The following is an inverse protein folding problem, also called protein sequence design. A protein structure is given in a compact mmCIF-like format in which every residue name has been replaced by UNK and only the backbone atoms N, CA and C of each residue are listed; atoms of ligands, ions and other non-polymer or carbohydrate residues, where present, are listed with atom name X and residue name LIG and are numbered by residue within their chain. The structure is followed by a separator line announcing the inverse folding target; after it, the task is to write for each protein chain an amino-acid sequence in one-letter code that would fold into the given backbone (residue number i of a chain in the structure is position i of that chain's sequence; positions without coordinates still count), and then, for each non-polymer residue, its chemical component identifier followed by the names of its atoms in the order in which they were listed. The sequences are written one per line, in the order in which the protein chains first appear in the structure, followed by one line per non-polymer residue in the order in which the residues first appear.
data_IF_314856929771
#
_entry.id   IF_314856929771
#
_cell.length_a   1.000
_cell.length_b   1.000
_cell.length_c   1.000
_cell.angle_alpha   90.00
_cell.angle_beta   90.00
_cell.angle_gamma   90.00
#
_symmetry.space_group_name_H-M   'P 1'
#
loop_
_entity.id
_entity.type
_entity.pdbx_description
1 polymer ?
#
# COMPACT_ATOMS: atom_id res chain seq x y z
N UNK A 1 11.08 3.69 -18.81
CA UNK A 1 11.47 2.58 -17.52
C UNK A 1 11.27 1.68 -17.71
N UNK A 2 11.91 0.66 -17.28
CA UNK A 2 11.44 -0.73 -16.93
C UNK A 2 10.82 -0.65 -15.54
N UNK A 3 10.10 -1.63 -15.40
CA UNK A 3 9.32 -2.12 -14.21
C UNK A 3 10.43 -2.96 -13.36
N UNK A 4 10.94 -2.63 -12.48
CA UNK A 4 12.35 -3.24 -11.76
C UNK A 4 12.14 -4.00 -10.15
N UNK A 5 11.59 -3.15 -10.21
CA UNK A 5 10.93 -2.76 -8.37
C UNK A 5 9.59 -2.39 -8.11
N UNK A 6 9.79 -2.92 -6.41
CA UNK A 6 8.04 -2.61 -6.20
C UNK A 6 7.33 -1.50 -6.55
N UNK A 7 8.66 -0.45 -6.27
CA UNK A 7 7.95 1.53 -6.32
C UNK A 7 7.93 1.44 -8.20
N UNK A 8 8.54 0.74 -9.30
CA UNK A 8 8.12 1.33 -10.14
C UNK A 8 6.80 0.69 -10.28
N UNK A 9 6.35 -0.17 -9.96
CA UNK A 9 5.03 -1.14 -10.47
C UNK A 9 3.95 0.01 -9.57
N UNK A 10 4.10 -0.06 -8.01
CA UNK A 10 3.24 1.16 -7.02
C UNK A 10 2.68 2.70 -8.33
N UNK A 11 4.17 2.98 -8.88
CA UNK A 11 4.19 4.32 -9.53
C UNK A 11 3.26 4.33 -10.97
N UNK A 12 3.51 2.97 -11.46
CA UNK A 12 2.46 2.48 -12.44
C UNK A 12 1.25 2.09 -12.69
N UNK A 13 1.06 1.59 -11.31
CA UNK A 13 -0.44 1.71 -11.01
C UNK A 13 -1.16 2.95 -10.13
N UNK A 14 -0.23 3.91 -9.41
CA UNK A 14 -0.90 5.12 -9.04
C UNK A 14 -0.90 5.71 -10.48
N UNK A 15 -0.55 5.75 -11.31
CA UNK A 15 -0.70 6.74 -12.39
C UNK A 15 -2.17 6.23 -13.57
N UNK A 16 -2.05 5.07 -13.12
CA UNK A 16 -3.78 4.50 -13.90
C UNK A 16 -4.94 4.68 -13.09
N UNK A 17 -4.80 4.47 -11.11
CA UNK A 17 -5.66 4.83 -10.55
C UNK A 17 -5.90 6.49 -10.09
N UNK A 18 -5.23 7.31 -10.46
CA UNK A 18 -5.72 8.64 -10.20
C UNK A 18 -6.19 9.07 -11.72
N UNK A 19 -5.69 8.46 -12.78
CA UNK A 19 -6.34 9.06 -14.46
C UNK A 19 -8.07 8.36 -14.54
N UNK A 20 -7.68 6.95 -13.78
CA UNK A 20 -9.47 6.36 -13.51
C UNK A 20 -10.13 7.28 -12.44
N UNK A 21 -9.62 7.42 -11.49
CA UNK A 21 -10.25 8.32 -10.41
C UNK A 21 -10.86 9.95 -10.40
N UNK A 22 -9.90 10.89 -11.52
CA UNK A 22 -10.61 11.92 -12.24
C UNK A 22 -11.29 11.85 -13.35
N UNK A 23 -11.44 10.66 -13.72
CA UNK A 23 -12.81 10.21 -15.16
C UNK A 23 -13.76 10.00 -14.05
N UNK A 24 -14.05 9.67 -12.72
CA UNK A 24 -14.97 9.77 -12.16
C UNK A 24 -15.45 8.05 -12.11
N UNK A 25 -14.54 7.09 -12.25
CA UNK A 25 -14.59 5.79 -11.88
C UNK A 25 -15.03 5.16 -10.54
N UNK A 26 -15.98 4.67 -10.86
CA UNK A 26 -16.63 4.11 -9.15
C UNK A 26 -17.12 2.57 -9.86
N UNK A 27 -15.56 1.76 -9.31
CA UNK A 27 -16.02 0.72 -9.41
C UNK A 27 -15.05 -0.15 -8.31
N UNK A 28 -15.47 -1.43 -7.64
CA UNK A 28 -14.77 -2.59 -6.72
C UNK A 28 -13.13 -2.43 -6.90
N UNK A 29 -12.46 -2.49 -8.52
CA UNK A 29 -11.44 -2.85 -8.46
C UNK A 29 -10.59 -1.63 -8.45
N UNK A 30 -11.54 -0.58 -8.33
CA UNK A 30 -10.79 0.85 -7.76
C UNK A 30 -9.85 0.59 -6.49
N UNK A 31 -10.80 0.15 -5.34
CA UNK A 31 -9.95 -0.35 -4.25
C UNK A 31 -9.28 -1.42 -3.99
N UNK A 32 -9.12 -2.58 -5.01
CA UNK A 32 -8.24 -3.56 -4.76
C UNK A 32 -7.21 -2.76 -5.48
N UNK A 33 -7.11 -2.07 -6.35
CA UNK A 33 -6.29 -1.22 -7.03
C UNK A 33 -5.24 -0.11 -5.85
N UNK A 34 -6.10 0.46 -5.09
CA UNK A 34 -5.60 1.68 -4.49
C UNK A 34 -5.02 0.97 -2.82
N UNK A 35 -5.18 -0.44 -2.38
CA UNK A 35 -4.64 -1.54 -1.20
C UNK A 35 -3.33 -1.86 -1.68
N UNK A 36 -3.26 -2.51 -3.12
CA UNK A 36 -2.07 -2.69 -4.07
C UNK A 36 -1.11 -1.99 -4.29
N UNK A 37 -1.67 -0.35 -4.13
CA UNK A 37 -0.12 0.42 -4.43
C UNK A 37 -0.31 0.57 -3.07
N UNK A 38 -0.58 1.09 -2.15
CA UNK A 38 -0.28 1.56 -0.69
C UNK A 38 1.02 -0.13 -0.34
N UNK A 39 0.18 -1.31 -0.67
CA UNK A 39 0.85 -2.67 -0.57
C UNK A 39 2.14 -2.37 -0.81
N UNK A 40 2.60 -2.15 -2.44
CA UNK A 40 3.40 -2.58 -3.06
C UNK A 40 4.51 -1.19 -3.01
N UNK A 41 4.10 0.17 -2.47
CA UNK A 41 5.14 0.93 -1.91
C UNK A 41 5.71 0.65 -0.54
N UNK A 42 4.95 0.10 0.69
CA UNK A 42 5.35 -0.27 1.47
C UNK A 42 6.70 -1.35 1.45
N UNK A 43 6.20 -2.75 0.70
CA UNK A 43 6.69 -4.09 0.27
C UNK A 43 8.56 -2.85 -0.45
N UNK A 44 8.51 -2.19 -1.09
CA UNK A 44 9.45 -1.43 -1.46
C UNK A 44 10.35 -1.02 -0.40
N UNK A 45 9.88 -0.59 0.48
CA UNK A 45 10.87 -0.05 1.92
C UNK A 45 11.48 -0.80 2.42
N UNK A 46 10.43 -2.04 2.33
CA UNK A 46 11.06 -3.25 3.19
C UNK A 46 12.38 -3.97 2.74
N UNK A 47 12.05 -4.19 1.30
CA UNK A 47 12.66 -4.69 0.05
C UNK A 47 14.32 -4.19 0.08
N UNK A 48 13.74 -2.68 0.05
CA UNK A 48 15.23 -1.86 -0.10
C UNK A 48 15.88 -1.93 0.83
N UNK A 49 15.74 -1.24 1.77
CA UNK A 49 16.25 -0.63 3.15
C UNK A 49 16.27 -1.84 4.27
N UNK A 50 15.29 -2.75 4.30
CA UNK A 50 16.16 -4.05 5.53
C UNK A 50 16.40 -4.17 5.61
N UNK A 51 17.58 -4.83 6.32
CA UNK A 51 18.86 -5.83 6.32
C UNK A 51 18.86 -6.77 7.48
N UNK A 52 18.01 -7.77 7.09
CA UNK A 52 17.72 -8.65 8.59
C UNK A 52 19.32 -9.21 8.87
N UNK A 53 19.51 -9.27 10.24
CA UNK A 53 20.96 -10.12 10.30
C UNK A 53 21.10 -11.22 10.83
N UNK A 54 19.84 -12.14 10.99
CA UNK A 54 19.75 -13.33 10.72
C UNK A 54 18.80 -13.95 10.52
N UNK A 55 18.80 -15.17 10.68
CA UNK A 55 17.89 -16.57 9.66
C UNK A 55 16.19 -16.08 10.40
N UNK A 56 16.08 -15.66 11.54
CA UNK A 56 14.71 -15.28 11.84
C UNK A 56 14.27 -14.65 11.86
N UNK A 57 14.87 -13.27 11.51
CA UNK A 57 14.74 -12.46 11.03
C UNK A 57 13.82 -11.75 9.71
N UNK A 58 14.93 -13.14 8.58
CA UNK A 58 14.54 -12.91 7.10
C UNK A 58 13.56 -13.65 6.98
N UNK A 59 13.12 -14.66 7.90
CA UNK A 59 12.20 -15.50 8.06
C UNK A 59 10.71 -14.61 7.95
N UNK A 60 10.98 -13.75 8.93
CA UNK A 60 10.10 -12.22 9.61
C UNK A 60 9.48 -11.82 8.15
N UNK A 61 10.54 -11.20 7.70
CA UNK A 61 10.53 -10.57 6.82
C UNK A 61 10.44 -11.17 5.51
N UNK A 62 10.39 -11.96 5.06
CA UNK A 62 9.51 -13.25 3.76
C UNK A 62 8.43 -13.15 4.42
N UNK A 63 7.89 -13.60 5.27
CA UNK A 63 6.21 -13.37 5.97
C UNK A 63 5.39 -12.56 5.56
N UNK A 64 6.10 -11.46 6.05
CA UNK A 64 5.76 -9.64 5.88
C UNK A 64 5.16 -9.57 4.62
N UNK A 65 5.85 -10.18 3.67
CA UNK A 65 6.35 -9.47 1.87
C UNK A 65 5.04 -10.27 1.17
N UNK A 66 4.59 -11.59 2.37
CA UNK A 66 4.00 -11.88 1.58
C UNK A 66 2.19 -12.02 1.81
N UNK A 67 2.38 -10.90 2.55
CA UNK A 67 0.89 -9.98 3.32
C UNK A 67 0.49 -9.68 2.38
N UNK A 68 -0.98 -9.36 2.53
CA UNK A 68 -1.79 -8.58 1.72
C UNK A 68 -2.34 -7.10 2.80
N UNK A 69 -2.10 -7.16 3.94
CA UNK A 69 -2.85 -6.81 5.60
C UNK A 69 -1.75 -5.43 5.01
N UNK A 70 -2.51 -4.27 5.03
CA UNK A 70 -1.32 -3.11 5.08
C UNK A 70 -1.41 -2.58 6.67
N UNK A 71 -2.03 -3.09 7.28
CA UNK A 71 -2.16 -2.61 8.88
C UNK A 71 -0.85 -3.55 9.42
N UNK A 72 -0.62 -5.19 8.70
CA UNK A 72 0.33 -5.71 9.24
C UNK A 72 1.80 -4.62 8.37
N UNK A 73 1.72 -4.65 7.14
CA UNK A 73 3.22 -3.93 6.83
C UNK A 73 3.41 -2.67 7.94
N UNK A 74 2.43 -1.92 7.86
CA UNK A 74 3.13 -0.68 8.67
C UNK A 74 3.12 -1.03 10.17
N UNK A 75 2.97 -2.00 10.51
CA UNK A 75 3.23 -2.38 12.15
C UNK A 75 4.72 -2.84 12.18
N UNK A 76 4.99 -3.65 10.83
CA UNK A 76 6.51 -4.38 10.40
C UNK A 76 7.34 -3.09 10.07
N UNK A 77 6.90 -2.52 9.42
CA UNK A 77 7.90 -0.88 9.42
C UNK A 77 8.23 -0.15 10.72
N UNK A 78 6.95 -0.11 11.41
CA UNK A 78 7.42 0.86 12.64
C UNK A 78 8.21 -0.07 13.66
N UNK A 79 8.00 -1.43 13.54
CA UNK A 79 8.78 -1.89 14.55
C UNK A 79 10.49 -2.59 14.29
N UNK A 80 10.44 -2.66 13.35
CA UNK A 80 11.70 -3.10 12.62
C UNK A 80 12.84 -1.89 12.09
N UNK A 81 12.05 -1.05 11.67
CA UNK A 81 12.75 0.28 10.94
C UNK A 81 12.73 1.31 11.34
N UNK A 82 11.91 1.51 12.58
CA UNK A 82 11.62 2.82 12.80
C UNK A 82 10.86 3.65 11.96
N UNK A 83 9.88 3.23 11.17
CA UNK A 83 9.07 3.93 10.11
C UNK A 83 8.08 4.35 10.88
N UNK A 84 7.12 5.59 10.70
CA UNK A 84 6.03 5.83 11.50
C UNK A 84 5.04 6.50 10.25
N UNK A 85 4.46 6.09 9.81
CA UNK A 85 3.27 6.69 8.84
C UNK A 85 2.56 8.31 9.58
N UNK A 86 2.43 9.42 9.26
CA UNK A 86 0.97 10.24 9.33
C UNK A 86 0.07 9.44 10.36
N UNK A 87 -1.13 9.94 11.29
CA UNK A 87 -2.29 9.37 11.83
C UNK A 87 -3.09 9.75 10.97
N UNK A 88 -3.07 10.87 9.91
CA UNK A 88 -4.16 10.60 8.87
C UNK A 88 -3.50 9.55 7.54
N UNK A 89 -2.62 9.42 7.09
CA UNK A 89 -2.16 8.50 6.17
C UNK A 89 -2.28 7.52 6.73
N UNK A 90 -2.05 6.32 7.60
CA UNK A 90 -2.32 5.38 8.75
C UNK A 90 -4.17 5.23 8.42
N UNK A 91 -4.83 6.65 9.00
CA UNK A 91 -6.62 6.28 9.14
C UNK A 91 -6.85 5.95 7.81
N UNK A 92 -6.47 6.35 6.92
CA UNK A 92 -6.86 6.00 4.81
C UNK A 92 -6.16 4.51 4.80
N UNK A 93 -5.74 4.24 5.20
CA UNK A 93 -5.00 3.04 4.89
C UNK A 93 -5.69 1.72 5.79
N UNK A 94 -6.15 2.22 6.79
CA UNK A 94 -6.87 0.81 7.68
C UNK A 94 -8.27 0.88 7.20
N UNK A 95 -8.80 1.91 6.79
CA UNK A 95 -10.22 1.90 5.69
C UNK A 95 -10.19 1.08 4.38
N UNK A 96 -8.87 1.05 3.43
CA UNK A 96 -9.37 0.31 2.44
C UNK A 96 -8.31 -1.02 3.11
N UNK A 97 -8.17 -1.33 3.88
CA UNK A 97 -7.33 -2.62 4.39
C UNK A 97 -8.31 -3.56 4.27
N UNK A 98 -8.34 -4.57 3.47
CA UNK A 98 -9.18 -5.70 3.20
C UNK A 98 -9.78 -5.77 1.77
N UNK A 99 -9.91 -4.39 1.12
CA UNK A 99 -10.32 -4.64 -0.52
C UNK A 99 -9.76 -5.25 -1.15
N UNK A 100 -8.95 -6.17 -1.15
CA UNK A 100 -8.10 -6.90 -1.69
C UNK A 100 -8.94 -7.94 -1.69
N UNK A 101 -9.68 -8.58 -0.75
CA UNK A 101 -10.80 -9.79 -0.71
C UNK A 101 -11.94 -9.57 -0.73
N UNK A 102 -12.71 -8.56 -0.37
CA UNK A 102 -13.93 -8.49 -0.08
C UNK A 102 -14.39 -7.06 -1.24
N UNK A 103 -13.68 -6.82 -1.93
CA UNK A 103 -13.98 -6.48 -3.37
C UNK A 103 -14.25 -7.10 -4.77
N UNK A 104 -13.10 -8.11 -4.44
CA UNK A 104 -12.57 -8.82 -5.58
C UNK A 104 -13.50 -10.15 -6.09
N UNK A 105 -13.99 -10.89 -5.45
CA UNK A 105 -14.64 -12.21 -5.20
C UNK A 105 -16.19 -11.78 -4.90
N UNK A 106 -17.24 -12.63 -5.16
CA UNK A 106 -18.47 -12.81 -4.28
C UNK A 106 -18.49 -13.36 -3.05
N UNK A 107 -19.12 -13.24 -2.38
CA UNK A 107 -18.87 -14.17 -0.85
C UNK A 107 -19.91 -13.12 0.06
N UNK A 108 -20.24 -14.02 0.97
CA UNK A 108 -20.80 -13.36 2.67
C UNK A 108 -19.99 -11.85 2.50
N UNK A 109 -18.81 -12.01 2.86
CA UNK A 109 -18.11 -10.45 3.24
C UNK A 109 -17.77 -9.89 1.90
N UNK A 110 -18.68 -10.12 0.72
CA UNK A 110 -18.54 -8.94 -0.44
C UNK A 110 -19.01 -7.74 -0.45
N UNK A 111 -18.64 -6.89 -0.74
CA UNK A 111 -18.60 -5.41 -0.32
C UNK A 111 -18.80 -4.80 -2.63
N UNK A 112 -19.85 -3.87 -2.29
CA UNK A 112 -19.53 -2.88 -3.71
C UNK A 112 -19.10 -1.48 -3.02
N UNK A 113 -18.37 -1.29 -3.49
CA UNK A 113 -17.98 0.51 -3.58
C UNK A 113 -18.57 1.81 -3.91
N UNK A 114 -19.29 2.33 -2.84
CA UNK A 114 -19.43 3.35 -3.80
C UNK A 114 -18.23 4.77 -3.82
N UNK A 115 -18.96 5.97 -3.75
CA UNK A 115 -18.03 7.05 -4.38
C UNK A 115 -17.23 7.84 -3.00
N UNK A 116 -18.12 7.26 -1.97
CA UNK A 116 -17.46 7.63 -0.84
C UNK A 116 -16.28 6.69 -0.08
N UNK A 117 -16.33 5.46 -0.97
CA UNK A 117 -15.46 4.25 -0.77
C UNK A 117 -13.76 4.95 -1.45
N UNK A 118 -14.68 5.24 -2.90
CA UNK A 118 -13.46 5.65 -3.95
C UNK A 118 -12.61 6.82 -3.44
N UNK A 119 -13.30 7.96 -2.58
CA UNK A 119 -12.71 8.67 -2.03
C UNK A 119 -11.34 8.63 -0.94
N UNK A 120 -11.78 7.69 -0.67
CA UNK A 120 -10.93 7.01 0.72
C UNK A 120 -9.56 6.70 0.30
N UNK A 121 -9.85 5.20 -1.12
CA UNK A 121 -9.23 5.14 -1.90
C UNK A 121 -7.96 6.15 -2.24
N UNK A 122 -8.63 7.15 -2.91
CA UNK A 122 -7.85 8.21 -3.46
C UNK A 122 -6.91 8.91 -1.97
N UNK A 123 -7.89 9.34 -1.52
CA UNK A 123 -6.66 9.85 0.07
C UNK A 123 -5.71 8.71 0.21
N UNK A 124 -6.05 7.56 0.63
CA UNK A 124 -5.01 6.81 1.01
C UNK A 124 -4.19 6.61 0.16
N UNK A 125 -3.81 6.21 -1.44
CA UNK A 125 -2.91 5.97 -2.08
C UNK A 125 -2.23 7.35 -2.45
N UNK A 126 -2.60 8.93 -2.41
CA UNK A 126 -1.63 9.92 -3.00
C UNK A 126 -1.12 9.96 -1.23
N UNK A 127 -1.52 9.82 0.19
CA UNK A 127 -0.93 10.04 1.38
C UNK A 127 0.16 9.19 1.19
N UNK A 128 -0.20 8.16 0.71
CA UNK A 128 0.72 6.64 1.38
C UNK A 128 1.75 7.47 0.50
N UNK A 129 1.97 7.95 -0.84
CA UNK A 129 3.07 7.86 -2.00
C UNK A 129 3.70 8.95 -1.78
N UNK A 130 2.92 9.90 -0.80
CA UNK A 130 3.53 11.25 -0.35
C UNK A 130 4.21 10.98 1.02
N UNK A 131 4.25 10.22 1.78
CA UNK A 131 4.77 9.77 3.03
C UNK A 131 6.34 9.21 2.88
N UNK A 132 6.26 8.32 1.46
CA UNK A 132 6.91 6.74 1.32
C UNK A 132 8.16 8.02 0.20
N UNK A 133 7.68 8.79 -0.46
CA UNK A 133 8.62 9.66 -1.40
C UNK A 133 9.55 10.72 -0.30
N UNK A 134 8.90 10.95 0.89
CA UNK A 134 9.50 11.55 2.46
C UNK A 134 10.52 11.05 2.92
N UNK A 135 10.23 9.28 3.02
CA UNK A 135 10.93 8.29 3.47
C UNK A 135 12.31 8.09 2.75
N UNK A 136 12.08 8.02 1.56
CA UNK A 136 12.86 7.40 0.88
C UNK A 136 14.41 8.45 1.01
N UNK A 137 13.92 9.89 0.59
CA UNK A 137 14.90 10.74 0.24
C UNK A 137 15.52 11.03 2.09
N UNK A 138 14.98 10.48 2.83
CA UNK A 138 15.92 10.26 4.50
C UNK A 138 16.95 9.30 4.67
N UNK A 139 16.61 8.37 3.43
CA UNK A 139 17.68 7.07 3.50
C UNK A 139 18.66 7.32 1.99
N UNK A 140 18.40 8.22 1.30
CA UNK A 140 19.43 8.87 0.25
C UNK A 140 20.27 9.96 0.67
N UNK A 141 20.09 10.47 2.01
CA UNK A 141 20.75 11.64 2.66
C UNK A 141 22.18 11.28 3.66
#
# INVERSE_FOLDING_TARGET
MALENYFDFAENDYKYFIESYENGTIANMMGVIAQGICEKYMKHLICEYYHPENISENEERNITLRTHSLNRLMKYLKNHMEIEFSKEAKAEMRIIDGFYFSARYPGEDSIELDAEDIEHCAAAVKKCREEILQIQKGFEG
#
